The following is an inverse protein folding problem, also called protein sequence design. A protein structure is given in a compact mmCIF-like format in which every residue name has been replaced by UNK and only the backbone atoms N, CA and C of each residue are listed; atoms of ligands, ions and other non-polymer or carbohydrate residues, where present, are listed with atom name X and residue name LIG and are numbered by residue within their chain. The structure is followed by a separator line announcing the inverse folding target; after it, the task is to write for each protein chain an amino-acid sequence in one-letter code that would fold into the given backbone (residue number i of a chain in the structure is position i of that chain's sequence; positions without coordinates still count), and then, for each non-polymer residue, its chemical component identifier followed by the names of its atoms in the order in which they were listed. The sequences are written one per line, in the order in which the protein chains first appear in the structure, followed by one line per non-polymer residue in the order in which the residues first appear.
data_IF_789324964631
#
_entry.id   IF_789324964631
#
_cell.length_a   1.000
_cell.length_b   1.000
_cell.length_c   1.000
_cell.angle_alpha   90.00
_cell.angle_beta   90.00
_cell.angle_gamma   90.00
#
_symmetry.space_group_name_H-M   'P 1'
#
loop_
_entity.id
_entity.type
_entity.pdbx_description
1 polymer ?
#
# COMPACT_ATOMS: atom_id res chain seq x y z
N UNK A 1 22.83 -19.75 -30.38
CA UNK A 1 21.46 -19.67 -31.08
C UNK A 1 20.43 -19.46 -30.86
N UNK A 2 20.00 -19.97 -28.79
CA UNK A 2 18.96 -19.52 -28.74
C UNK A 2 18.77 -18.02 -28.21
N UNK A 3 19.60 -17.23 -28.01
CA UNK A 3 19.70 -15.79 -27.56
C UNK A 3 18.95 -15.02 -28.92
N UNK A 4 19.28 -15.22 -30.15
CA UNK A 4 18.60 -14.34 -31.13
C UNK A 4 16.85 -15.12 -31.27
N UNK A 5 17.09 -16.43 -30.86
CA UNK A 5 15.35 -16.54 -30.74
C UNK A 5 14.09 -15.83 -30.29
N UNK A 6 15.38 -15.47 -28.59
CA UNK A 6 14.26 -15.10 -27.86
C UNK A 6 14.16 -13.19 -27.94
N UNK A 7 15.60 -12.55 -28.66
CA UNK A 7 15.30 -11.17 -29.13
C UNK A 7 14.64 -11.17 -30.48
N UNK A 8 14.09 -12.41 -31.30
CA UNK A 8 13.25 -12.22 -32.42
C UNK A 8 11.74 -12.49 -32.26
N UNK A 9 11.48 -13.38 -31.17
CA UNK A 9 10.80 -13.16 -30.61
C UNK A 9 9.61 -12.14 -29.38
N UNK A 10 10.33 -11.34 -28.68
CA UNK A 10 10.53 -9.74 -28.28
C UNK A 10 10.03 -9.00 -29.62
N UNK A 11 10.84 -8.92 -30.39
CA UNK A 11 10.50 -7.93 -31.42
C UNK A 11 9.32 -8.15 -32.11
N UNK A 12 8.33 -9.31 -32.59
CA UNK A 12 7.83 -10.06 -33.69
C UNK A 12 6.36 -9.94 -32.44
N UNK A 13 6.62 -9.93 -31.00
CA UNK A 13 5.47 -9.03 -29.91
C UNK A 13 5.47 -7.95 -30.20
N UNK A 14 6.44 -7.29 -29.73
CA UNK A 14 6.36 -5.47 -30.01
C UNK A 14 5.94 -5.20 -31.56
N UNK A 15 6.23 -6.00 -32.27
CA UNK A 15 5.83 -5.05 -33.44
C UNK A 15 3.93 -5.49 -33.96
N UNK A 16 3.51 -6.60 -32.75
CA UNK A 16 2.57 -7.22 -33.00
C UNK A 16 1.46 -6.37 -32.56
N UNK A 17 2.31 -6.03 -31.09
CA UNK A 17 1.48 -4.84 -29.97
C UNK A 17 1.51 -3.59 -30.77
N UNK A 18 2.47 -3.01 -31.74
CA UNK A 18 2.44 -1.74 -32.44
C UNK A 18 1.42 -2.03 -33.53
N UNK A 19 1.08 -2.64 -33.93
CA UNK A 19 0.11 -3.27 -34.97
C UNK A 19 -1.13 -3.17 -34.57
N UNK A 20 -1.93 -3.71 -33.34
CA UNK A 20 -2.76 -3.72 -32.38
C UNK A 20 -3.46 -2.47 -31.83
N UNK A 21 -1.98 -1.62 -31.49
CA UNK A 21 -2.37 -0.02 -30.78
C UNK A 21 -3.00 0.91 -32.21
N UNK A 22 -2.07 0.28 -33.48
CA UNK A 22 -2.64 1.26 -34.03
C UNK A 22 -3.92 1.23 -35.36
N UNK A 23 -4.36 -0.26 -35.73
CA UNK A 23 -5.67 -0.49 -35.80
C UNK A 23 -6.81 -0.24 -34.91
N UNK A 24 -5.83 -0.08 -33.13
CA UNK A 24 -7.24 0.72 -32.74
C UNK A 24 -7.41 2.01 -32.48
N UNK A 25 -6.72 3.12 -33.20
CA UNK A 25 -6.27 4.47 -32.79
C UNK A 25 -7.40 4.70 -34.35
N UNK A 26 -8.84 5.04 -33.81
CA UNK A 26 -9.56 6.11 -34.24
C UNK A 26 -10.60 5.93 -32.65
N UNK A 27 -10.15 7.22 -31.99
CA UNK A 27 -11.57 7.56 -31.16
C UNK A 27 -11.87 7.07 -29.72
N UNK A 28 -10.46 6.72 -29.00
CA UNK A 28 -10.81 6.80 -27.34
C UNK A 28 -10.01 6.53 -26.81
N UNK A 29 -9.49 8.02 -26.06
CA UNK A 29 -8.12 7.58 -24.92
C UNK A 29 -6.97 7.44 -24.92
N UNK A 30 -6.43 8.22 -24.36
CA UNK A 30 -4.37 7.67 -24.75
C UNK A 30 -4.39 7.13 -23.69
N UNK A 31 -5.10 5.99 -22.66
CA UNK A 31 -4.86 5.28 -21.35
C UNK A 31 -5.91 4.35 -21.08
N UNK A 32 -6.24 3.86 -22.51
CA UNK A 32 -7.15 2.34 -22.77
C UNK A 32 -6.15 1.28 -22.89
N UNK A 33 -6.23 0.79 -21.56
CA UNK A 33 -5.19 -0.58 -21.56
C UNK A 33 -5.54 -1.64 -22.54
N UNK A 34 -4.97 -1.98 -23.14
CA UNK A 34 -4.82 -3.12 -24.30
C UNK A 34 -5.52 -3.98 -23.48
N UNK A 35 -7.45 -4.71 -23.97
CA UNK A 35 -7.42 -5.59 -23.32
C UNK A 35 -7.03 -6.76 -24.17
N UNK A 36 -5.84 -7.73 -23.58
CA UNK A 36 -5.42 -8.80 -24.29
C UNK A 36 -6.44 -9.94 -23.72
N UNK A 37 -6.82 -10.63 -24.77
CA UNK A 37 -7.56 -11.93 -24.54
C UNK A 37 -7.17 -12.83 -23.18
N UNK A 38 -7.75 -13.27 -22.16
CA UNK A 38 -7.60 -13.88 -21.42
C UNK A 38 -6.73 -15.67 -21.91
N UNK A 39 -6.88 -15.93 -23.12
CA UNK A 39 -6.78 -16.98 -23.26
C UNK A 39 -5.34 -16.88 -24.72
N UNK A 40 -5.17 -15.82 -24.99
CA UNK A 40 -3.76 -15.24 -25.41
C UNK A 40 -2.57 -15.28 -24.26
N UNK A 41 -3.29 -14.28 -23.86
CA UNK A 41 -2.34 -14.13 -22.51
C UNK A 41 -1.74 -15.73 -21.43
N UNK A 42 -2.52 -16.43 -21.49
CA UNK A 42 -2.73 -17.89 -20.92
C UNK A 42 -1.83 -18.81 -21.90
N UNK A 43 -2.05 -18.48 -23.03
CA UNK A 43 -0.88 -19.57 -24.21
C UNK A 43 0.18 -18.79 -24.02
N UNK A 44 0.27 -17.45 -24.14
CA UNK A 44 2.18 -16.65 -24.43
C UNK A 44 2.17 -17.48 -23.18
N UNK A 45 1.94 -17.07 -21.96
CA UNK A 45 2.50 -17.46 -20.60
C UNK A 45 2.83 -19.08 -20.58
N UNK A 46 2.15 -20.07 -21.09
CA UNK A 46 2.43 -21.11 -21.05
C UNK A 46 3.84 -21.62 -21.98
N UNK A 47 3.77 -20.54 -22.90
CA UNK A 47 5.03 -20.71 -23.86
C UNK A 47 5.79 -20.40 -23.80
N UNK A 48 6.02 -18.99 -23.00
CA UNK A 48 7.64 -18.31 -22.01
C UNK A 48 7.67 -19.34 -20.53
N UNK A 49 6.58 -19.52 -19.89
CA UNK A 49 7.16 -20.22 -18.86
C UNK A 49 6.82 -21.53 -18.45
N UNK A 50 7.09 -21.96 -20.12
CA UNK A 50 6.99 -24.09 -20.03
C UNK A 50 7.88 -24.71 -19.00
N UNK A 51 7.38 -25.07 -17.80
CA UNK A 51 8.02 -25.55 -16.40
C UNK A 51 8.68 -26.69 -17.40
N UNK A 52 10.47 -26.85 -17.41
CA UNK A 52 10.92 -27.65 -17.94
C UNK A 52 10.54 -28.88 -16.89
N UNK A 53 10.42 -29.65 -18.32
CA UNK A 53 10.17 -31.34 -18.00
C UNK A 53 11.60 -31.98 -17.77
N UNK A 54 12.46 -31.13 -18.00
CA UNK A 54 14.01 -32.00 -17.96
C UNK A 54 14.74 -31.14 -17.37
N UNK A 55 15.85 -30.81 -16.35
CA UNK A 55 16.78 -30.55 -16.21
C UNK A 55 17.41 -29.42 -17.38
N UNK A 56 17.29 -29.60 -18.02
CA UNK A 56 19.08 -29.88 -19.15
C UNK A 56 18.57 -28.63 -20.38
N UNK A 57 16.95 -28.38 -20.50
CA UNK A 57 16.78 -27.29 -22.07
C UNK A 57 17.10 -25.62 -21.08
N UNK A 58 17.87 -24.80 -21.41
CA UNK A 58 17.51 -23.40 -21.20
C UNK A 58 16.26 -22.90 -21.67
N UNK A 59 15.50 -23.19 -21.41
CA UNK A 59 14.23 -22.39 -22.10
C UNK A 59 14.20 -20.66 -22.32
N UNK A 60 13.81 -21.14 -23.64
CA UNK A 60 14.48 -18.71 -24.08
C UNK A 60 13.17 -17.99 -23.12
N UNK A 61 13.55 -17.87 -21.41
CA UNK A 61 12.98 -16.60 -21.05
C UNK A 61 13.09 -15.75 -21.98
N UNK A 62 11.93 -14.90 -22.10
CA UNK A 62 11.92 -12.84 -22.71
C UNK A 62 11.39 -12.21 -21.03
N UNK A 63 12.50 -11.76 -20.52
CA UNK A 63 11.52 -10.90 -19.18
C UNK A 63 11.32 -9.70 -19.55
N UNK A 64 11.30 -9.27 -20.99
CA UNK A 64 10.78 -7.77 -21.51
C UNK A 64 9.42 -8.22 -21.51
N UNK A 65 9.15 -9.33 -22.11
CA UNK A 65 7.67 -9.87 -22.58
C UNK A 65 6.73 -9.55 -21.36
N UNK A 66 7.23 -10.57 -20.27
CA UNK A 66 6.76 -10.73 -19.20
C UNK A 66 6.82 -9.26 -18.29
N UNK A 67 7.61 -8.61 -17.90
CA UNK A 67 7.15 -7.06 -17.52
C UNK A 67 6.10 -6.64 -17.86
N UNK A 68 6.02 -6.80 -19.64
CA UNK A 68 5.03 -5.72 -20.38
C UNK A 68 3.63 -6.32 -19.92
N UNK A 69 3.33 -7.93 -19.70
CA UNK A 69 2.15 -8.12 -20.02
C UNK A 69 1.83 -8.01 -18.11
N UNK A 70 2.70 -8.27 -16.98
CA UNK A 70 2.40 -7.62 -15.52
C UNK A 70 2.12 -5.97 -15.73
N UNK A 71 2.98 -5.28 -16.49
CA UNK A 71 2.53 -3.80 -16.13
C UNK A 71 1.11 -3.27 -16.71
N UNK A 72 0.39 -4.08 -17.89
CA UNK A 72 -0.49 -4.12 -18.49
C UNK A 72 -1.60 -4.79 -17.61
N UNK A 73 -1.12 -5.33 -16.37
CA UNK A 73 -1.92 -6.28 -15.34
C UNK A 73 -2.89 -7.29 -15.69
N UNK A 74 -2.34 -8.08 -17.09
CA UNK A 74 -3.25 -8.86 -17.36
C UNK A 74 -2.89 -9.94 -17.04
N UNK A 75 -2.16 -10.45 -16.33
CA UNK A 75 -1.40 -11.83 -15.69
C UNK A 75 -2.42 -11.89 -14.09
N UNK A 76 -2.89 -13.07 -14.50
CA UNK A 76 -3.57 -13.77 -13.00
C UNK A 76 -3.20 -14.68 -13.06
N UNK A 77 -2.83 -15.33 -11.06
CA UNK A 77 -1.45 -16.64 -10.45
C UNK A 77 -2.56 -17.97 -11.18
N UNK A 78 -3.27 -17.55 -11.74
CA UNK A 78 -4.51 -18.94 -11.99
C UNK A 78 -3.79 -19.03 -13.47
N UNK A 79 -3.85 -18.61 -13.56
CA UNK A 79 -3.13 -18.69 -15.50
C UNK A 79 -2.12 -19.84 -15.75
N UNK A 80 -1.78 -20.08 -14.84
CA UNK A 80 -0.36 -20.64 -14.67
C UNK A 80 -0.68 -21.93 -13.96
N UNK A 81 -0.50 -23.02 -14.56
CA UNK A 81 -0.36 -24.44 -13.71
C UNK A 81 0.93 -24.63 -12.80
N UNK A 82 0.64 -24.53 -11.97
CA UNK A 82 1.80 -24.50 -10.86
C UNK A 82 2.47 -23.39 -10.00
N UNK A 83 1.84 -22.35 -10.00
CA UNK A 83 1.95 -20.99 -9.53
C UNK A 83 2.93 -20.00 -10.40
N UNK A 84 2.47 -18.36 -10.22
CA UNK A 84 3.71 -18.00 -11.47
C UNK A 84 4.87 -17.29 -10.66
N UNK A 85 5.31 -17.97 -9.22
CA UNK A 85 5.90 -17.52 -8.17
C UNK A 85 6.63 -18.40 -8.31
N UNK A 86 6.65 -19.59 -8.45
CA UNK A 86 7.33 -20.84 -8.46
C UNK A 86 8.18 -20.57 -9.84
N UNK A 87 7.59 -20.45 -10.72
CA UNK A 87 7.94 -20.55 -12.27
C UNK A 87 9.16 -19.04 -12.67
N UNK A 88 8.47 -18.21 -11.69
CA UNK A 88 9.52 -17.14 -11.59
C UNK A 88 10.55 -17.55 -10.34
N UNK A 89 10.81 -18.06 -9.84
CA UNK A 89 11.77 -18.79 -8.91
C UNK A 89 12.69 -19.46 -9.43
N UNK A 90 12.28 -20.31 -10.39
CA UNK A 90 12.94 -21.20 -11.25
C UNK A 90 14.15 -20.29 -12.08
N UNK A 91 13.48 -18.87 -12.29
CA UNK A 91 14.15 -18.16 -13.32
C UNK A 91 15.07 -16.99 -12.75
N UNK A 92 15.09 -17.02 -11.09
CA UNK A 92 15.55 -16.17 -10.47
C UNK A 92 15.10 -14.47 -10.85
N UNK A 93 14.28 -14.34 -11.53
CA UNK A 93 13.82 -12.86 -11.97
C UNK A 93 12.86 -11.97 -10.89
N UNK A 94 14.02 -11.33 -9.92
CA UNK A 94 13.52 -10.90 -8.68
C UNK A 94 12.45 -9.52 -9.30
N UNK A 95 13.03 -8.81 -10.24
CA UNK A 95 12.25 -7.81 -10.52
C UNK A 95 11.14 -7.86 -11.23
N UNK A 96 10.73 -8.89 -11.74
CA UNK A 96 9.17 -9.50 -12.22
C UNK A 96 8.19 -9.94 -11.21
N UNK A 97 9.17 -10.65 -10.18
CA UNK A 97 8.70 -11.27 -9.52
C UNK A 97 7.84 -9.76 -8.12
N UNK A 98 8.48 -8.78 -7.87
CA UNK A 98 8.16 -7.25 -7.46
C UNK A 98 7.35 -6.36 -8.25
N UNK A 99 7.46 -6.91 -9.57
CA UNK A 99 6.45 -6.21 -9.98
C UNK A 99 5.15 -6.71 -10.01
N UNK A 100 4.82 -8.54 -10.12
CA UNK A 100 3.62 -9.08 -9.94
C UNK A 100 3.32 -8.83 -8.64
N UNK A 101 3.89 -8.49 -7.27
CA UNK A 101 3.46 -8.05 -6.09
C UNK A 101 2.41 -6.99 -5.75
N UNK A 102 3.05 -6.03 -7.03
CA UNK A 102 1.92 -4.50 -7.09
C UNK A 102 1.44 -4.91 -8.01
N UNK A 103 0.99 -5.35 -9.01
CA UNK A 103 0.44 -5.54 -10.39
C UNK A 103 -1.02 -6.79 -10.42
N UNK A 104 -0.45 -8.11 -9.24
CA UNK A 104 -1.45 -8.66 -9.58
C UNK A 104 -2.30 -8.96 -8.21
N UNK A 105 -3.19 -9.05 -8.30
CA UNK A 105 -4.50 -9.30 -7.08
C UNK A 105 -4.57 -10.35 -6.61
N UNK A 106 -4.29 -11.45 -7.64
CA UNK A 106 -4.50 -12.69 -6.99
C UNK A 106 -3.50 -13.43 -6.94
N UNK A 107 -2.54 -13.87 -5.87
CA UNK A 107 -1.20 -13.85 -4.80
C UNK A 107 -1.89 -14.88 -3.90
N UNK A 108 -1.73 -15.81 -3.99
CA UNK A 108 -1.55 -16.90 -2.70
C UNK A 108 -0.83 -16.79 -1.43
N UNK A 109 -1.53 -16.10 -0.75
CA UNK A 109 -0.11 -15.82 1.27
C UNK A 109 0.35 -16.64 0.95
N UNK A 110 0.74 -17.57 0.49
CA UNK A 110 1.68 -18.98 0.78
C UNK A 110 2.63 -18.96 -0.14
N UNK A 111 2.44 -18.50 -1.54
CA UNK A 111 3.18 -17.36 -2.51
C UNK A 111 3.88 -16.07 -2.06
N UNK A 112 3.64 -15.26 -1.17
CA UNK A 112 4.37 -13.91 -1.16
C UNK A 112 4.90 -14.64 0.23
N UNK A 113 4.55 -15.32 1.30
CA UNK A 113 5.49 -15.79 2.39
C UNK A 113 6.59 -16.47 1.84
N UNK A 114 6.38 -17.64 0.90
CA UNK A 114 7.71 -18.21 0.28
C UNK A 114 8.91 -16.95 -0.16
N UNK A 115 8.60 -16.18 -0.69
CA UNK A 115 9.16 -15.19 -1.47
C UNK A 115 9.93 -14.49 -0.08
N UNK A 116 9.65 -14.10 0.67
CA UNK A 116 9.56 -13.36 1.84
C UNK A 116 11.16 -14.38 2.65
N UNK A 117 10.85 -15.48 2.57
CA UNK A 117 11.67 -16.42 2.95
C UNK A 117 12.78 -16.60 2.26
N UNK A 118 12.57 -16.92 1.32
CA UNK A 118 14.09 -16.47 -0.21
C UNK A 118 14.51 -15.32 0.16
N UNK A 119 13.91 -14.37 0.06
CA UNK A 119 14.74 -13.08 0.37
C UNK A 119 15.75 -13.05 1.67
N UNK A 120 14.85 -13.54 2.69
CA UNK A 120 15.62 -13.66 4.09
C UNK A 120 16.77 -14.80 4.15
N UNK A 121 16.33 -15.92 3.74
CA UNK A 121 17.79 -16.88 3.57
C UNK A 121 19.04 -16.03 2.58
N UNK A 122 18.67 -15.50 1.86
CA UNK A 122 19.79 -14.54 1.21
C UNK A 122 20.42 -13.51 1.36
N UNK A 123 19.15 -13.05 2.60
CA UNK A 123 19.62 -11.50 3.00
C UNK A 123 20.72 -12.04 4.40
N UNK A 124 20.34 -13.18 4.67
CA UNK A 124 21.14 -14.08 6.09
C UNK A 124 22.27 -14.48 5.22
N UNK A 125 22.56 -15.04 3.88
CA UNK A 125 23.44 -15.56 3.47
C UNK A 125 25.08 -14.78 3.10
N UNK A 126 24.32 -13.56 2.71
CA UNK A 126 25.11 -12.06 2.60
C UNK A 126 25.69 -11.23 3.81
N UNK A 127 24.99 -11.35 4.92
CA UNK A 127 25.18 -11.50 6.17
C UNK A 127 26.70 -11.90 7.41
N UNK A 128 26.25 -13.40 6.50
CA UNK A 128 27.38 -14.84 7.03
C UNK A 128 28.87 -14.87 6.09
N UNK A 129 28.79 -13.64 5.56
CA UNK A 129 29.46 -14.32 4.35
C UNK A 129 30.43 -12.85 4.05
N UNK A 130 30.84 -12.08 4.87
CA UNK A 130 31.80 -10.84 5.12
C UNK A 130 32.77 -11.13 5.40
N UNK A 131 33.13 -12.91 5.61
CA UNK A 131 34.50 -12.60 6.12
C UNK A 131 34.99 -13.78 5.30
N UNK A 132 34.51 -14.29 3.89
CA UNK A 132 35.25 -15.27 3.07
C UNK A 132 35.38 -14.43 1.92
N UNK A 133 36.74 -14.45 1.65
CA UNK A 133 37.59 -13.80 0.00
C UNK A 133 36.89 -14.56 -0.99
N UNK A 134 35.88 -13.90 -1.64
CA UNK A 134 35.37 -14.64 -2.75
C UNK A 134 34.97 -14.25 -3.99
N UNK A 135 36.27 -14.03 -4.57
CA UNK A 135 36.31 -13.15 -6.22
C UNK A 135 35.65 -13.52 -7.34
N UNK A 136 34.47 -14.64 -7.19
CA UNK A 136 33.24 -15.40 -8.21
C UNK A 136 32.37 -15.30 -8.18
N UNK A 137 31.83 -14.16 -7.04
CA UNK A 137 30.49 -14.06 -7.26
C UNK A 137 29.69 -13.54 -8.29
N UNK A 138 29.73 -14.02 -9.69
CA UNK A 138 28.93 -13.04 -10.41
C UNK A 138 27.59 -12.47 -10.41
N UNK A 139 27.68 -10.94 -10.15
CA UNK A 139 26.63 -9.86 -9.98
C UNK A 139 25.74 -9.65 -11.03
N UNK A 140 25.15 -10.74 -11.18
CA UNK A 140 23.95 -10.72 -12.47
C UNK A 140 22.77 -11.12 -11.95
N UNK A 141 22.29 -10.86 -10.83
CA UNK A 141 20.90 -11.41 -10.29
C UNK A 141 20.69 -10.29 -9.21
N UNK A 142 20.16 -9.48 -9.53
CA UNK A 142 19.83 -8.14 -8.50
C UNK A 142 18.81 -8.47 -7.56
N UNK A 143 19.07 -9.08 -6.21
CA UNK A 143 17.95 -9.51 -5.01
C UNK A 143 17.63 -7.85 -5.02
N UNK A 144 16.31 -7.82 -4.53
CA UNK A 144 15.94 -6.47 -3.89
C UNK A 144 16.39 -6.54 -2.41
N UNK A 145 16.63 -5.38 -1.92
CA UNK A 145 16.88 -5.36 -0.54
C UNK A 145 15.54 -5.95 0.32
N UNK A 146 15.76 -6.28 1.53
CA UNK A 146 14.55 -7.09 2.03
C UNK A 146 13.59 -6.40 2.82
N UNK A 147 13.69 -4.56 3.19
CA UNK A 147 12.84 -3.69 3.38
C UNK A 147 11.87 -3.61 1.71
N UNK A 148 12.45 -3.80 1.23
CA UNK A 148 11.47 -3.48 -0.22
C UNK A 148 10.61 -4.42 -0.36
N UNK A 149 11.08 -6.01 -0.02
CA UNK A 149 10.56 -7.24 -0.36
C UNK A 149 9.23 -6.46 0.47
N UNK A 150 9.91 -6.65 1.81
CA UNK A 150 8.71 -6.89 3.12
C UNK A 150 7.79 -6.03 2.67
N UNK A 151 8.10 -4.61 2.50
CA UNK A 151 6.85 -3.37 2.58
C UNK A 151 5.80 -3.61 1.29
N UNK A 152 6.18 -4.14 0.16
CA UNK A 152 5.35 -4.96 -0.81
C UNK A 152 4.39 -5.75 0.20
N UNK A 153 5.03 -6.70 0.55
CA UNK A 153 4.28 -7.63 1.35
C UNK A 153 3.05 -7.50 2.31
N UNK A 154 3.70 -6.30 2.84
CA UNK A 154 2.66 -5.85 3.89
C UNK A 154 1.85 -4.66 3.11
N UNK A 155 2.39 -4.31 2.04
CA UNK A 155 1.07 -3.05 1.56
C UNK A 155 -0.08 -4.14 -0.05
N UNK A 156 0.42 -5.44 0.52
CA UNK A 156 -0.59 -6.25 -0.26
C UNK A 156 -1.55 -6.75 0.37
N UNK A 157 -3.20 -7.10 0.12
CA UNK A 157 -4.19 -7.34 0.81
C UNK A 157 -4.25 -8.45 1.32
N UNK A 158 -4.41 -8.85 2.21
CA UNK A 158 -4.03 -10.07 2.64
C UNK A 158 -5.13 -10.83 3.82
N UNK A 159 -5.74 -12.06 3.90
CA UNK A 159 -6.43 -12.25 4.66
C UNK A 159 -5.26 -12.71 5.73
N UNK A 160 -5.50 -12.16 7.16
CA UNK A 160 -5.33 -12.62 8.46
C UNK A 160 -5.11 -14.29 9.16
N UNK A 161 -6.19 -15.10 8.81
CA UNK A 161 -6.15 -16.45 8.75
C UNK A 161 -5.12 -17.15 7.80
N UNK A 162 -5.33 -17.06 6.17
CA UNK A 162 -4.70 -17.47 5.57
C UNK A 162 -2.94 -17.09 5.62
N UNK A 163 -2.64 -15.54 6.55
CA UNK A 163 -1.07 -15.06 6.01
C UNK A 163 -0.57 -16.03 7.48
N UNK A 164 -1.72 -16.48 8.74
CA UNK A 164 -1.11 -16.74 9.74
C UNK A 164 -0.84 -18.39 9.46
N UNK A 165 -1.76 -18.95 8.42
CA UNK A 165 -1.49 -20.71 8.18
C UNK A 165 0.10 -20.43 7.66
N UNK A 166 0.43 -19.88 6.46
CA UNK A 166 1.51 -19.53 5.36
C UNK A 166 2.73 -19.01 5.95
N UNK A 167 2.96 -18.56 7.19
CA UNK A 167 3.89 -17.58 8.71
C UNK A 167 4.14 -19.03 8.76
N UNK A 168 3.26 -20.05 9.34
CA UNK A 168 3.43 -20.95 10.21
C UNK A 168 4.18 -22.23 9.12
N UNK A 169 3.83 -22.46 7.83
CA UNK A 169 4.42 -23.15 7.08
C UNK A 169 6.01 -23.13 6.65
N UNK A 170 6.18 -21.98 6.68
CA UNK A 170 6.67 -21.20 5.45
C UNK A 170 8.65 -20.45 6.75
N UNK A 171 7.64 -19.99 7.79
CA UNK A 171 8.98 -19.60 8.44
C UNK A 171 8.58 -20.31 9.94
N UNK A 172 9.57 -21.44 10.09
CA UNK A 172 9.62 -22.30 11.16
C UNK A 172 10.87 -21.29 11.81
N UNK A 173 11.76 -21.32 11.49
CA UNK A 173 12.95 -20.68 12.23
C UNK A 173 12.75 -19.61 13.19
N UNK A 174 13.25 -19.23 14.77
CA UNK A 174 12.93 -18.08 14.86
C UNK A 174 14.16 -17.59 14.59
N UNK A 175 15.08 -18.00 14.47
CA UNK A 175 16.25 -16.90 13.74
C UNK A 175 15.70 -16.28 12.66
N UNK A 176 14.62 -16.55 11.75
CA UNK A 176 14.18 -15.90 10.23
C UNK A 176 13.36 -14.25 10.89
N UNK A 177 12.48 -15.10 11.95
CA UNK A 177 11.42 -14.47 12.44
C UNK A 177 11.94 -13.09 13.05
N UNK A 178 13.13 -13.74 13.77
CA UNK A 178 13.35 -11.88 14.39
C UNK A 178 14.31 -11.19 13.62
N UNK A 179 15.00 -11.36 12.62
CA UNK A 179 15.63 -10.48 11.52
C UNK A 179 13.92 -9.18 11.06
N UNK A 180 12.74 -10.39 10.59
CA UNK A 180 11.31 -9.79 10.44
C UNK A 180 10.85 -8.74 11.54
N UNK A 181 11.47 -9.18 12.65
CA UNK A 181 10.49 -8.63 13.36
C UNK A 181 11.45 -7.32 13.86
N UNK A 182 12.85 -7.12 13.46
CA UNK A 182 13.41 -6.06 13.48
C UNK A 182 13.39 -5.08 12.47
N UNK A 183 13.10 -5.38 11.45
CA UNK A 183 12.90 -4.65 10.53
C UNK A 183 11.67 -3.93 10.67
N UNK A 184 10.44 -4.85 11.22
CA UNK A 184 9.46 -4.05 11.70
C UNK A 184 9.15 -2.99 12.91
N UNK A 185 10.28 -3.41 13.79
CA UNK A 185 10.47 -2.00 14.95
C UNK A 185 11.17 -1.08 14.33
N UNK A 186 12.13 -1.74 13.66
CA UNK A 186 13.04 -0.17 12.56
C UNK A 186 11.78 0.82 12.03
N UNK A 187 10.72 0.48 11.59
CA UNK A 187 9.85 0.80 10.76
C UNK A 187 8.93 1.71 11.84
N UNK A 188 8.35 1.63 13.11
CA UNK A 188 7.47 1.45 14.01
C UNK A 188 8.45 2.94 15.19
N UNK A 189 9.84 2.44 14.68
CA UNK A 189 10.89 3.60 15.37
C UNK A 189 10.64 4.51 14.67
N UNK A 190 10.85 4.68 13.27
CA UNK A 190 10.85 6.08 12.22
C UNK A 190 9.38 6.26 12.41
N UNK A 191 8.12 5.66 12.47
CA UNK A 191 6.80 6.65 12.72
C UNK A 191 6.80 6.95 13.85
N UNK A 192 7.25 6.74 15.21
CA UNK A 192 6.78 7.21 16.25
C UNK A 192 8.08 8.49 16.61
N UNK A 193 8.94 8.45 15.77
CA UNK A 193 9.91 9.46 15.31
C UNK A 193 9.53 10.94 14.94
N UNK A 194 8.27 10.76 13.47
CA UNK A 194 7.87 11.40 13.17
C UNK A 194 6.87 12.09 14.31
N UNK A 195 6.96 12.80 15.00
CA UNK A 195 6.60 13.31 16.22
C UNK A 195 4.70 14.31 15.41
N UNK A 196 3.93 14.14 15.98
CA UNK A 196 2.90 14.39 15.74
C UNK A 196 3.09 15.71 15.45
N UNK A 197 2.71 16.58 14.52
CA UNK A 197 2.58 17.67 14.11
C UNK A 197 0.67 17.94 13.77
N UNK A 198 0.24 18.20 14.94
CA UNK A 198 -1.23 18.39 15.12
C UNK A 198 -1.78 20.08 14.63
N UNK A 199 -0.59 20.91 14.54
CA UNK A 199 -1.21 21.59 13.27
C UNK A 199 -0.70 21.56 11.61
N UNK A 200 -1.60 21.58 11.15
CA UNK A 200 -1.82 21.65 9.31
C UNK A 200 -0.64 22.74 9.43
N UNK A 201 0.42 22.39 8.70
CA UNK A 201 1.33 22.86 8.21
C UNK A 201 1.37 24.03 7.07
N UNK A 202 -0.07 23.32 6.26
CA UNK A 202 -0.60 23.91 5.13
C UNK A 202 -1.68 24.33 5.37
N UNK A 203 -2.54 25.35 5.48
CA UNK A 203 -4.12 25.83 5.47
C UNK A 203 -3.74 26.14 3.86
N UNK A 204 -4.73 25.39 2.91
CA UNK A 204 -5.75 25.97 1.67
C UNK A 204 -6.77 26.48 1.93
N UNK A 205 -6.42 28.01 1.19
CA UNK A 205 -7.55 28.58 0.98
C UNK A 205 -8.55 28.06 -0.24
N UNK A 206 -9.74 28.11 0.18
CA UNK A 206 -10.47 27.41 -0.59
C UNK A 206 -11.17 28.44 -1.09
N UNK A 207 -11.66 27.96 -2.61
CA UNK A 207 -11.98 29.31 -3.73
C UNK A 207 -12.64 30.48 -3.34
N UNK A 208 -12.91 30.06 -2.00
CA UNK A 208 -14.00 31.09 -1.44
C UNK A 208 -13.52 31.95 -0.31
N UNK A 209 -12.17 31.51 0.02
CA UNK A 209 -11.66 32.49 0.80
C UNK A 209 -11.24 31.70 2.40
N UNK A 210 -12.40 30.89 2.80
CA UNK A 210 -12.01 30.32 4.36
C UNK A 210 -10.86 29.41 4.01
N UNK A 211 -9.82 29.24 4.89
CA UNK A 211 -8.82 28.11 5.66
C UNK A 211 -9.61 27.00 5.79
N UNK A 212 -8.99 26.43 4.82
CA UNK A 212 -9.19 24.36 5.40
C UNK A 212 -8.31 23.93 5.43
N UNK A 213 -7.80 23.25 6.64
CA UNK A 213 -6.46 22.51 6.80
C UNK A 213 -6.51 21.33 5.60
N UNK A 214 -5.19 21.35 4.89
CA UNK A 214 -5.34 20.33 4.47
C UNK A 214 -3.90 19.28 5.16
N UNK A 215 -5.00 18.05 5.19
CA UNK A 215 -4.26 17.15 5.90
C UNK A 215 -3.83 16.19 4.63
N UNK A 216 -2.80 16.14 4.08
CA UNK A 216 -1.88 15.23 3.58
C UNK A 216 -1.27 14.38 3.67
N UNK A 217 -2.12 13.43 3.49
CA UNK A 217 -1.25 11.84 4.40
C UNK A 217 -0.06 11.63 3.41
N UNK A 218 0.87 12.18 4.59
CA UNK A 218 2.43 12.06 4.67
C UNK A 218 2.75 10.31 4.04
N UNK A 219 2.76 10.28 2.85
CA UNK A 219 3.11 8.95 2.07
C UNK A 219 4.99 9.12 2.14
N UNK A 220 5.45 9.03 3.18
CA UNK A 220 6.98 8.11 3.00
C UNK A 220 7.07 7.68 2.41
N UNK A 221 7.18 7.26 0.64
CA UNK A 221 7.32 6.60 -0.46
C UNK A 221 8.49 5.47 -0.52
N UNK A 222 8.79 5.31 0.94
CA UNK A 222 10.04 4.06 1.16
C UNK A 222 9.26 3.35 2.68
N UNK A 223 7.92 3.67 3.32
CA UNK A 223 7.43 3.57 4.34
C UNK A 223 6.01 2.88 3.96
N UNK A 224 5.95 1.53 4.31
CA UNK A 224 4.59 1.43 4.66
C UNK A 224 3.86 2.28 5.41
N UNK A 225 2.63 2.43 4.82
CA UNK A 225 1.12 2.34 5.94
C UNK A 225 1.34 2.01 7.43
N UNK A 226 1.28 2.68 8.72
CA UNK A 226 1.80 2.19 9.82
C UNK A 226 0.23 1.22 10.34
N UNK A 227 -0.57 1.42 9.98
CA UNK A 227 -1.73 0.12 10.36
C UNK A 227 -1.69 -1.10 9.34
N UNK A 228 -1.02 -1.18 8.31
CA UNK A 228 -0.83 -2.16 7.92
C UNK A 228 0.67 -2.75 8.13
N UNK A 229 1.81 -2.04 8.82
CA UNK A 229 2.53 -2.56 9.21
C UNK A 229 2.31 -3.14 10.55
N UNK A 230 1.31 -2.51 11.37
CA UNK A 230 0.89 -3.23 12.93
C UNK A 230 -0.24 -4.56 12.44
N UNK A 231 -0.66 -4.50 11.48
CA UNK A 231 -1.92 -5.48 11.11
C UNK A 231 -1.26 -6.79 10.62
N UNK A 232 0.31 -6.53 10.16
CA UNK A 232 0.96 -7.41 9.44
C UNK A 232 1.97 -7.53 11.17
N UNK A 233 2.35 -7.36 11.89
CA UNK A 233 2.76 -7.58 12.75
C UNK A 233 2.18 -8.24 13.78
N UNK A 234 0.51 -7.78 13.99
CA UNK A 234 -0.06 -8.93 15.08
C UNK A 234 -0.32 -10.27 14.51
N UNK A 235 -0.41 -10.39 12.83
CA UNK A 235 -0.75 -11.23 12.18
C UNK A 235 0.85 -12.70 12.02
N UNK A 236 1.76 -12.07 12.51
CA UNK A 236 3.04 -12.58 13.06
C UNK A 236 3.08 -13.00 14.53
N UNK A 237 2.82 -11.81 15.24
CA UNK A 237 3.01 -12.29 16.43
C UNK A 237 1.84 -13.81 16.77
N UNK A 238 0.39 -13.62 16.40
CA UNK A 238 -0.34 -14.95 16.24
C UNK A 238 -0.10 -15.92 15.57
N UNK A 239 0.97 -15.62 15.05
CA UNK A 239 1.61 -17.23 13.95
C UNK A 239 2.07 -17.78 14.85
N UNK A 240 3.77 -16.75 15.39
CA UNK A 240 4.78 -17.59 16.18
C UNK A 240 5.12 -17.07 17.27
N UNK A 241 4.14 -16.82 18.12
CA UNK A 241 4.23 -16.10 19.61
C UNK A 241 4.96 -16.94 20.45
N UNK A 242 3.99 -18.41 20.49
CA UNK A 242 5.02 -19.68 20.92
C UNK A 242 6.49 -19.96 20.76
N UNK A 243 6.95 -19.67 19.42
CA UNK A 243 8.65 -19.54 18.86
C UNK A 243 9.26 -17.97 19.17
N UNK A 244 8.66 -16.87 19.85
CA UNK A 244 9.13 -15.77 20.22
C UNK A 244 9.85 -16.13 21.52
N UNK A 245 8.62 -17.04 22.48
CA UNK A 245 8.57 -16.84 23.79
C UNK A 245 9.64 -17.80 24.31
N UNK A 246 10.63 -18.93 23.18
CA UNK A 246 11.16 -19.74 23.57
C UNK A 246 12.68 -19.06 22.70
N UNK A 247 12.81 -18.25 22.09
CA UNK A 247 14.03 -17.60 21.44
C UNK A 247 13.85 -16.24 22.02
N UNK A 248 14.72 -15.88 23.24
CA UNK A 248 15.81 -15.53 24.23
C UNK A 248 15.97 -13.77 23.54
N UNK A 249 16.11 -14.04 22.35
CA UNK A 249 16.91 -12.76 21.69
C UNK A 249 15.68 -11.75 20.94
N UNK A 250 14.73 -12.68 20.96
CA UNK A 250 12.82 -11.76 20.46
C UNK A 250 12.56 -11.00 21.60
N UNK A 251 12.92 -11.27 22.68
CA UNK A 251 12.37 -11.22 24.42
C UNK A 251 12.83 -9.04 24.26
N UNK A 252 13.85 -9.15 23.79
CA UNK A 252 14.20 -7.53 23.93
C UNK A 252 13.19 -6.46 22.98
N UNK A 253 13.65 -7.04 21.65
CA UNK A 253 12.86 -6.51 20.51
C UNK A 253 11.56 -6.24 20.77
N UNK A 254 11.03 -7.31 21.42
CA UNK A 254 9.68 -7.17 21.74
C UNK A 254 9.26 -6.07 23.05
N UNK A 255 10.15 -5.98 24.22
CA UNK A 255 10.06 -4.82 25.01
C UNK A 255 9.83 -3.65 24.09
N UNK A 256 10.93 -3.54 22.87
CA UNK A 256 11.25 -2.12 22.88
C UNK A 256 10.11 -2.00 21.91
N UNK A 257 9.22 -2.94 20.97
CA UNK A 257 8.17 -2.70 20.13
C UNK A 257 7.37 -1.88 21.33
N UNK A 258 6.91 -2.74 22.58
CA UNK A 258 5.75 -2.36 23.19
C UNK A 258 6.42 -0.86 23.86
N UNK A 259 7.45 -0.55 24.09
CA UNK A 259 7.57 0.47 24.71
C UNK A 259 7.16 1.69 23.85
N UNK A 260 7.36 1.43 22.42
CA UNK A 260 7.45 2.27 21.60
C UNK A 260 6.00 2.81 21.31
N UNK A 261 5.03 1.80 21.57
CA UNK A 261 3.03 1.48 21.14
C UNK A 261 2.66 2.04 22.18
N UNK A 262 2.86 1.95 23.28
CA UNK A 262 2.84 2.23 24.77
C UNK A 262 2.34 4.26 24.91
N UNK A 263 3.41 4.70 24.60
CA UNK A 263 2.85 6.27 24.44
C UNK A 263 1.90 6.65 23.40
N UNK A 264 1.87 5.81 22.62
CA UNK A 264 1.16 6.17 21.22
C UNK A 264 0.02 5.98 21.24
N UNK A 265 -0.26 4.68 22.09
CA UNK A 265 -1.63 4.13 22.24
C UNK A 265 -2.30 5.46 23.48
N UNK A 266 -1.53 5.47 24.92
CA UNK A 266 -2.35 6.73 25.88
C UNK A 266 -2.65 8.29 24.64
N UNK A 267 -1.93 8.65 24.26
CA UNK A 267 -1.58 10.01 23.50
C UNK A 267 -3.16 9.42 22.24
N UNK A 268 -3.40 8.16 21.62
CA UNK A 268 -4.49 8.14 21.01
C UNK A 268 -5.65 8.18 21.47
N UNK A 269 -6.01 7.97 22.93
CA UNK A 269 -6.72 7.86 23.92
C UNK A 269 -6.96 8.81 24.78
N UNK A 270 -6.24 9.76 24.69
CA UNK A 270 -6.34 11.09 24.80
C UNK A 270 -6.82 11.86 23.24
N UNK A 271 -6.64 11.77 22.22
CA UNK A 271 -6.95 12.52 21.42
C UNK A 271 -8.69 11.93 21.28
N UNK A 272 -8.84 10.68 21.34
CA UNK A 272 -10.18 10.12 21.49
C UNK A 272 -11.36 10.99 22.03
N UNK A 273 -10.70 11.62 23.48
CA UNK A 273 -11.25 12.24 25.00
C UNK A 273 -12.12 13.72 24.07
N UNK A 274 -10.59 13.95 23.14
CA UNK A 274 -10.80 15.53 22.53
C UNK A 274 -11.61 15.27 21.50
N UNK A 275 -12.08 14.32 21.04
CA UNK A 275 -13.14 14.40 19.97
C UNK A 275 -14.20 14.68 20.38
N UNK A 276 -15.30 14.30 21.58
CA UNK A 276 -16.22 15.22 22.14
C UNK A 276 -16.37 16.30 21.96
N UNK A 277 -15.36 16.86 22.82
CA UNK A 277 -15.52 18.30 22.77
C UNK A 277 -15.11 19.40 21.72
N UNK A 278 -14.62 18.97 20.45
CA UNK A 278 -13.85 19.58 19.48
C UNK A 278 -14.92 19.21 18.55
N UNK A 279 -16.18 18.28 18.70
CA UNK A 279 -17.10 18.04 17.29
C UNK A 279 -17.93 18.92 17.09
N UNK A 280 -18.52 19.89 18.17
CA UNK A 280 -19.02 21.36 17.72
C UNK A 280 -18.62 22.24 17.51
N UNK A 281 -17.15 22.43 17.51
CA UNK A 281 -16.14 23.31 16.77
C UNK A 281 -16.07 22.77 15.37
N UNK A 282 -15.31 21.60 15.06
CA UNK A 282 -15.99 20.82 13.92
C UNK A 282 -17.29 21.09 13.20
N UNK A 283 -18.37 21.02 13.74
CA UNK A 283 -19.85 21.28 13.31
C UNK A 283 -19.86 22.75 12.81
N UNK A 284 -19.43 23.46 13.80
CA UNK A 284 -19.50 25.04 13.56
C UNK A 284 -18.79 25.74 12.62
N UNK A 285 -17.36 24.86 12.47
CA UNK A 285 -16.76 25.65 11.13
C UNK A 285 -17.28 24.81 9.91
N UNK A 286 -17.64 23.87 9.53
CA UNK A 286 -18.27 22.98 8.39
C UNK A 286 -19.51 24.09 7.76
N UNK A 287 -20.08 24.28 9.24
CA UNK A 287 -21.61 25.25 9.01
C UNK A 287 -21.00 26.90 7.93
N UNK A 288 -19.95 26.88 9.36
CA UNK A 288 -19.62 28.52 8.61
C UNK A 288 -18.72 28.23 7.41
N UNK A 289 -18.36 27.34 6.93
CA UNK A 289 -17.44 26.89 5.72
C UNK A 289 -18.75 27.25 4.51
N UNK A 290 -19.75 26.37 5.13
CA UNK A 290 -20.41 26.27 4.10
C UNK A 290 -22.13 27.30 3.32
N UNK A 291 -22.08 27.89 4.72
CA UNK A 291 -22.60 29.50 4.44
C UNK A 291 -21.73 30.37 3.77
N UNK A 292 -20.25 30.39 4.11
CA UNK A 292 -19.96 31.51 3.27
C UNK A 292 -19.62 30.71 2.08
N UNK A 293 -19.62 29.29 1.43
CA UNK A 293 -19.61 29.17 0.10
C UNK A 293 -21.33 29.20 -0.47
N UNK A 294 -21.74 28.76 0.01
CA UNK A 294 -23.32 28.89 -0.44
C UNK A 294 -24.38 30.14 -0.30
N UNK A 295 -23.53 31.28 0.59
CA UNK A 295 -24.44 31.94 1.16
C UNK A 295 -25.26 31.45 2.32
N UNK A 296 -25.46 32.03 2.90
CA UNK A 296 -26.92 32.00 4.24
C UNK A 296 -27.93 31.60 3.25
N UNK A 297 -28.41 30.48 3.35
CA UNK A 297 -29.37 29.87 3.11
C UNK A 297 -30.86 30.76 3.06
N UNK A 298 -30.87 31.85 2.26
CA UNK A 298 -32.43 32.30 2.08
C UNK A 298 -33.44 31.74 2.15
N UNK A 299 -34.40 31.86 3.72
CA UNK A 299 -35.16 30.96 3.77
C UNK A 299 -36.36 30.87 2.36
N UNK A 300 -36.99 29.78 2.42
CA UNK A 300 -37.38 29.42 1.17
C UNK A 300 -38.22 30.24 1.33
N UNK A 301 -38.93 31.19 -0.55
CA UNK A 301 -39.77 32.24 -0.49
C UNK A 301 -41.06 31.75 -0.77
N UNK A 302 -41.32 30.23 -0.27
CA UNK A 302 -42.86 29.53 -0.26
C UNK A 302 -42.83 29.67 1.06
N UNK A 303 -42.32 29.66 2.13
CA UNK A 303 -42.85 29.51 3.67
C UNK A 303 -43.92 31.05 3.59
N UNK A 304 -44.81 30.76 3.63
CA UNK A 304 -46.06 31.81 4.20
C UNK A 304 -45.61 32.94 5.17
N UNK A 305 -45.80 34.07 4.67
CA UNK A 305 -45.61 35.49 5.27
C UNK A 305 -45.62 35.52 6.77
N UNK A 306 -46.59 34.90 7.11
CA UNK A 306 -47.47 34.73 8.54
C UNK A 306 -46.69 33.83 9.42
N UNK A 307 -45.94 32.95 8.87
CA UNK A 307 -44.92 32.28 9.61
C UNK A 307 -43.47 33.05 9.55
N UNK A 308 -43.63 33.34 8.42
CA UNK A 308 -42.12 34.36 8.46
C UNK A 308 -42.08 35.18 9.81
N UNK A 309 -43.36 36.51 9.60
CA UNK A 309 -43.59 37.01 10.84
C UNK A 309 -43.31 36.94 12.42
N UNK A 310 -44.43 35.49 12.49
CA UNK A 310 -44.36 34.78 13.90
C UNK A 310 -42.61 34.54 14.32
N UNK A 311 -41.89 33.88 13.37
CA UNK A 311 -40.24 33.39 13.77
C UNK A 311 -39.51 34.24 13.64
N UNK A 312 -39.75 35.82 13.10
CA UNK A 312 -39.03 36.62 12.94
C UNK A 312 -39.22 37.28 14.82
N UNK A 313 -40.53 37.57 15.01
CA UNK A 313 -40.76 37.75 16.21
C UNK A 313 -40.74 37.33 17.48
N UNK A 314 -40.70 36.24 17.37
CA UNK A 314 -39.77 35.09 18.21
C UNK A 314 -38.40 34.60 18.44
N UNK A 315 -37.63 35.10 17.39
CA UNK A 315 -36.34 35.21 17.06
C UNK A 315 -35.78 36.54 17.74
N UNK A 316 -36.51 38.05 17.46
CA UNK A 316 -36.11 38.84 17.90
C UNK A 316 -36.56 39.28 19.11
N UNK A 317 -37.72 38.76 19.79
CA UNK A 317 -37.91 38.61 21.58
C UNK A 317 -36.79 37.31 22.22
N UNK A 318 -36.09 36.68 21.37
CA UNK A 318 -35.24 35.92 22.01
C UNK A 318 -33.66 36.35 21.80
N UNK A 319 -33.24 37.63 20.67
CA UNK A 319 -31.75 37.81 20.12
C UNK A 319 -31.91 39.37 21.14
N UNK A 320 -33.02 40.02 21.49
CA UNK A 320 -32.64 41.16 21.79
C UNK A 320 -32.21 41.12 23.40
N UNK A 321 -30.51 40.99 23.55
CA UNK A 321 -29.74 41.03 24.43
C UNK A 321 -29.68 42.65 25.22
N UNK A 322 -29.53 42.79 26.30
CA UNK A 322 -30.18 44.14 27.09
C UNK A 322 -29.54 45.50 26.60
N UNK A 323 -28.86 45.50 25.53
CA UNK A 323 -27.98 46.80 25.28
C UNK A 323 -27.64 46.67 23.62
N UNK A 324 -28.36 47.29 22.37
CA UNK A 324 -28.72 47.40 21.30
C UNK A 324 -28.20 49.12 20.91
N UNK A 325 -27.22 49.58 20.30
CA UNK A 325 -26.46 50.87 20.45
C UNK A 325 -27.02 51.31 19.01
N UNK A 326 -28.20 51.56 18.41
CA UNK A 326 -28.66 51.59 17.32
C UNK A 326 -28.02 53.21 16.49
N UNK A 327 -27.23 52.85 15.52
CA UNK A 327 -26.49 54.39 14.92
C UNK A 327 -27.17 54.80 13.96
N UNK A 328 -28.33 56.13 14.22
CA UNK A 328 -28.87 56.44 13.48
C UNK A 328 -27.88 57.60 12.30
N UNK A 329 -27.70 57.25 11.61
CA UNK A 329 -27.21 57.85 10.27
C UNK A 329 -28.55 58.63 9.74
N UNK A 330 -28.52 60.08 9.53
CA UNK A 330 -29.47 61.49 9.13
C UNK A 330 -29.33 61.17 7.29
#
# INVERSE_FOLDING_TARGET
MEQKRVEAADEAFFDWISQQESDKAPASRPNAKLSLGYQFVKQVLEIILRTPKNVTTDIPYSPKVMRYLMQQRCVSAGMIEGGLFAALRLRNDWKSMMLALKTVIDVSESDVISLLHSSVVVARQMRSDDSAMQVDATADGSVPPLPSVLSLCTTYTVSAPALRLAIRQHLSDAAELTVILQLLKEWIDAWCAEGITLLPERTKKDLHGALVPVLEERQKDALPPLGKVLAFLQALLDASFLTFLTYLPSHGILRDIFSHLEPELNFTDDVEQLRGPLEPFVCAHAKAVHEAAHGVQKPDLKVDWRKRRKEAHEQAGIAVGIYQIEELVL
#
